data_IF_617647936679
#
_entry.id   IF_617647936679
#
_cell.length_a   1.000
_cell.length_b   1.000
_cell.length_c   1.000
_cell.angle_alpha   90.00
_cell.angle_beta   90.00
_cell.angle_gamma   90.00
#
_symmetry.space_group_name_H-M   'P 1'
#
loop_
_entity.id
_entity.type
_entity.pdbx_description
1 polymer ?
#
# COMPACT_ATOMS: atom_id res chain seq x y z
N UNK A 1 17.43 -21.21 -24.81
CA UNK A 1 16.88 -20.89 -23.65
C UNK A 1 15.80 -19.88 -23.71
N UNK A 2 14.42 -20.35 -23.23
CA UNK A 2 13.40 -19.43 -23.41
C UNK A 2 13.32 -19.24 -21.74
N UNK A 3 13.78 -17.37 -21.48
CA UNK A 3 14.14 -16.55 -20.40
C UNK A 3 11.75 -16.97 -20.25
N UNK A 4 11.82 -17.89 -19.22
CA UNK A 4 10.30 -17.61 -18.47
C UNK A 4 10.59 -15.89 -17.95
N UNK A 5 9.65 -15.14 -18.51
CA UNK A 5 8.96 -13.89 -18.33
C UNK A 5 8.66 -14.22 -16.84
N UNK A 6 9.33 -13.74 -15.41
CA UNK A 6 8.45 -13.33 -14.31
C UNK A 6 7.66 -12.92 -14.40
N UNK A 7 6.56 -12.83 -14.07
CA UNK A 7 5.31 -11.51 -14.71
C UNK A 7 5.21 -11.80 -12.90
N UNK A 8 5.15 -10.65 -11.98
CA UNK A 8 4.80 -10.31 -11.03
C UNK A 8 3.93 -8.81 -10.39
N UNK A 9 2.76 -8.72 -9.98
CA UNK A 9 1.73 -7.86 -10.21
C UNK A 9 0.51 -8.53 -8.89
N UNK A 10 -0.12 -7.38 -8.54
CA UNK A 10 -0.91 -7.49 -7.49
C UNK A 10 -1.58 -5.91 -7.23
N UNK A 11 -3.19 -6.42 -6.73
CA UNK A 11 -3.97 -5.80 -6.36
C UNK A 11 -4.49 -5.80 -4.83
N UNK A 12 -4.79 -4.80 -4.06
CA UNK A 12 -5.47 -5.48 -2.43
C UNK A 12 -5.83 -4.52 -2.36
N UNK A 13 -7.30 -4.34 -1.66
CA UNK A 13 -7.97 -3.36 -0.69
C UNK A 13 -8.72 -3.71 0.71
N UNK A 14 -8.34 -2.61 1.58
CA UNK A 14 -8.84 -3.41 2.93
C UNK A 14 -10.07 -4.37 2.97
N UNK A 15 -10.99 -3.91 2.23
CA UNK A 15 -12.07 -4.26 2.01
C UNK A 15 -13.16 -4.09 3.25
N UNK A 16 -14.20 -4.95 3.89
CA UNK A 16 -14.70 -4.08 5.09
C UNK A 16 -16.06 -3.41 4.17
N UNK A 17 -16.44 -3.38 3.15
CA UNK A 17 -17.98 -3.23 2.59
C UNK A 17 -17.58 -1.40 3.31
N UNK A 18 -17.33 -0.77 3.40
CA UNK A 18 -17.13 0.77 3.52
C UNK A 18 -17.06 0.97 4.93
N UNK A 19 -16.27 -0.03 5.60
CA UNK A 19 -16.39 0.24 7.10
C UNK A 19 -14.84 1.08 7.08
N UNK A 20 -14.90 1.96 8.41
CA UNK A 20 -13.41 2.94 7.83
C UNK A 20 -12.18 1.82 8.76
N UNK A 21 -11.23 1.85 8.75
CA UNK A 21 -9.84 1.27 9.18
C UNK A 21 -9.00 2.00 9.23
N UNK A 22 -9.32 2.51 10.81
CA UNK A 22 -8.81 3.65 11.31
C UNK A 22 -9.45 4.54 12.19
N UNK A 23 -8.94 5.51 12.77
CA UNK A 23 -7.41 6.17 13.53
C UNK A 23 -7.44 4.70 13.67
N UNK A 24 -5.96 4.96 13.86
CA UNK A 24 -4.87 4.05 14.49
C UNK A 24 -3.86 5.05 15.40
N UNK A 25 -3.71 4.83 17.02
CA UNK A 25 -2.97 6.08 17.49
C UNK A 25 -1.33 5.45 17.54
N UNK A 26 -1.07 4.12 17.14
CA UNK A 26 -0.09 3.31 16.53
C UNK A 26 0.28 3.20 15.08
N UNK A 27 1.43 3.35 15.04
CA UNK A 27 2.27 3.29 13.32
C UNK A 27 1.30 1.67 13.37
N UNK A 28 0.93 1.79 12.58
CA UNK A 28 0.24 -0.12 12.15
C UNK A 28 0.09 -0.11 10.52
N UNK A 29 0.55 -1.42 10.20
CA UNK A 29 0.80 -1.88 9.06
C UNK A 29 -0.70 -2.66 8.74
N UNK A 30 -1.01 -1.55 7.20
CA UNK A 30 -2.21 -1.61 6.86
C UNK A 30 -2.34 -3.25 5.98
N UNK A 31 -2.99 -3.83 6.22
CA UNK A 31 -3.37 -5.36 5.93
C UNK A 31 -4.48 -5.23 4.73
N UNK A 32 -4.06 -4.96 3.63
CA UNK A 32 -5.41 -5.24 2.96
C UNK A 32 -5.79 -6.25 2.39
N UNK A 33 -7.38 -6.84 2.79
CA UNK A 33 -7.45 -8.82 3.36
C UNK A 33 -8.32 -8.89 1.88
N UNK A 34 -8.74 -7.77 0.97
CA UNK A 34 -9.14 -8.14 -0.28
C UNK A 34 -8.35 -7.76 -1.68
N UNK A 35 -7.99 -9.22 -1.80
CA UNK A 35 -7.00 -9.30 -2.75
C UNK A 35 -7.74 -9.57 -4.20
N UNK A 36 -7.63 -9.06 -5.47
CA UNK A 36 -7.85 -8.72 -6.19
C UNK A 36 -7.05 -9.39 -7.68
N UNK A 37 -6.02 -9.10 -7.44
CA UNK A 37 -4.79 -9.65 -8.49
C UNK A 37 -3.41 -9.74 -7.18
N UNK A 38 -2.67 -11.72 -7.53
CA UNK A 38 -1.70 -11.65 -7.10
C UNK A 38 -0.81 -12.89 -7.89
N UNK A 39 -0.64 -11.88 -9.03
CA UNK A 39 -0.08 -13.58 -9.64
C UNK A 39 1.78 -12.67 -9.23
N UNK A 40 2.68 -14.57 -9.35
CA UNK A 40 3.69 -14.93 -8.69
C UNK A 40 3.71 -15.19 -7.28
N UNK A 41 2.22 -14.72 -6.53
CA UNK A 41 1.54 -14.90 -5.40
C UNK A 41 2.82 -14.49 -4.40
N UNK A 42 3.18 -12.91 -4.89
CA UNK A 42 4.81 -12.21 -3.84
C UNK A 42 3.70 -11.01 -2.90
N UNK A 43 2.44 -11.27 -2.62
CA UNK A 43 1.46 -10.26 -1.75
C UNK A 43 1.18 -11.51 -0.66
N UNK A 44 1.00 -10.90 0.62
CA UNK A 44 0.30 -11.85 1.39
C UNK A 44 -0.80 -11.03 2.21
N UNK A 45 -1.47 -11.21 2.59
CA UNK A 45 -2.77 -10.37 2.37
C UNK A 45 -3.09 -10.34 4.03
N UNK A 46 -1.99 -11.50 5.13
CA UNK A 46 -2.43 -11.63 6.42
C UNK A 46 -1.30 -10.89 7.10
N UNK A 47 -0.60 -10.51 6.38
CA UNK A 47 0.38 -9.71 6.76
C UNK A 47 0.30 -8.14 6.04
N UNK A 48 -0.04 -7.62 5.02
CA UNK A 48 0.07 -6.59 4.09
C UNK A 48 1.37 -6.03 3.55
N UNK A 49 2.32 -7.63 3.07
CA UNK A 49 3.34 -6.87 3.09
C UNK A 49 3.63 -7.62 1.32
N UNK A 50 4.66 -7.03 0.65
CA UNK A 50 4.50 -7.47 -0.64
C UNK A 50 6.09 -8.05 -0.34
N UNK A 51 6.84 -9.35 -0.86
CA UNK A 51 8.03 -9.36 -0.94
C UNK A 51 8.54 -9.84 -2.44
N UNK A 52 9.26 -9.11 -2.80
CA UNK A 52 10.04 -9.27 -4.16
C UNK A 52 10.56 -10.65 -4.37
N UNK A 53 9.83 -11.35 -5.43
CA UNK A 53 10.32 -12.70 -5.26
C UNK A 53 11.84 -12.89 -6.16
N UNK A 54 12.16 -11.74 -7.35
CA UNK A 54 13.16 -11.57 -7.82
C UNK A 54 13.73 -10.10 -7.78
N UNK A 55 15.01 -10.27 -7.92
CA UNK A 55 15.44 -8.66 -7.78
C UNK A 55 14.66 -7.45 -9.24
N UNK A 56 14.65 -6.66 -9.34
CA UNK A 56 14.07 -5.77 -10.33
C UNK A 56 13.17 -4.30 -9.84
N UNK A 57 13.23 -3.40 -10.84
CA UNK A 57 12.08 -2.60 -10.92
C UNK A 57 10.79 -2.63 -10.78
N UNK A 58 10.39 -2.43 -9.42
CA UNK A 58 8.72 -2.55 -9.39
C UNK A 58 7.97 -1.01 -9.52
N UNK A 59 6.68 -0.58 -9.94
CA UNK A 59 6.36 0.05 -9.52
C UNK A 59 4.92 0.04 -8.41
N UNK A 60 5.08 0.90 -7.58
CA UNK A 60 3.79 0.39 -6.19
C UNK A 60 2.73 1.96 -6.41
N UNK A 61 2.02 2.25 -6.08
CA UNK A 61 0.71 3.31 -6.06
C UNK A 61 -0.15 2.69 -4.79
N UNK A 62 -0.33 3.64 -4.13
CA UNK A 62 -0.95 3.67 -2.58
C UNK A 62 -2.09 4.78 -2.99
N UNK A 63 -3.43 4.29 -2.32
CA UNK A 63 -4.49 5.81 -2.52
C UNK A 63 -5.19 5.52 -1.02
N UNK A 64 -5.58 6.45 -0.53
CA UNK A 64 -7.00 6.69 0.80
C UNK A 64 -7.79 7.38 0.37
N UNK A 65 -8.93 6.85 0.56
CA UNK A 65 -10.31 8.06 1.36
C UNK A 65 -10.45 8.24 2.55
N UNK A 66 -10.79 9.40 3.17
CA UNK A 66 -11.05 9.57 4.61
C UNK A 66 -11.94 10.62 4.97
N UNK A 67 -12.83 10.74 6.35
CA UNK A 67 -13.67 11.79 6.07
C UNK A 67 -12.43 13.02 6.51
N UNK A 68 -13.02 13.92 6.08
CA UNK A 68 -12.20 15.44 6.17
C UNK A 68 -12.24 15.69 7.81
N UNK A 69 -12.39 15.33 8.99
CA UNK A 69 -12.42 15.45 10.22
C UNK A 69 -11.31 14.36 10.69
N UNK A 70 -10.64 13.70 9.95
CA UNK A 70 -9.38 12.78 9.98
C UNK A 70 -8.49 13.05 9.78
N UNK A 71 -7.30 13.44 10.09
CA UNK A 71 -5.91 13.18 9.04
C UNK A 71 -5.85 11.97 8.32
N UNK A 72 -5.36 11.98 7.08
CA UNK A 72 -5.17 10.70 6.49
C UNK A 72 -3.53 11.07 6.14
N UNK A 73 -2.82 9.84 6.42
CA UNK A 73 -1.44 9.10 5.92
C UNK A 73 -1.98 7.99 5.89
N UNK A 74 -0.41 7.66 4.42
CA UNK A 74 -0.03 6.34 4.26
C UNK A 74 1.39 6.75 4.02
N UNK A 75 2.11 5.79 4.19
CA UNK A 75 3.45 5.98 3.77
C UNK A 75 4.04 4.81 3.47
N UNK A 76 4.64 4.64 2.01
CA UNK A 76 5.05 3.48 1.69
C UNK A 76 6.28 3.42 1.90
N UNK A 77 6.83 1.97 2.57
CA UNK A 77 8.10 1.30 3.25
C UNK A 77 8.78 0.23 2.16
N UNK A 78 10.12 0.41 1.80
CA UNK A 78 11.14 -0.67 1.68
C UNK A 78 11.79 -1.19 3.01
N UNK A 79 12.01 -2.67 3.10
CA UNK A 79 12.84 -2.95 4.62
C UNK A 79 12.67 -1.82 5.84
N UNK A 80 11.44 -1.23 6.38
CA UNK A 80 11.56 0.35 6.88
C UNK A 80 11.93 1.41 6.74
N UNK A 81 12.47 1.60 5.69
CA UNK A 81 12.55 2.90 4.93
C UNK A 81 11.85 3.58 4.10
N UNK A 82 12.02 4.92 4.40
CA UNK A 82 10.57 5.42 3.58
C UNK A 82 11.00 5.83 2.43
N UNK A 83 9.21 5.39 1.64
CA UNK A 83 9.76 5.54 -0.24
C UNK A 83 9.20 6.90 -0.35
N UNK A 84 7.95 6.76 -0.05
CA UNK A 84 7.12 7.78 -0.07
C UNK A 84 5.96 8.16 0.66
N UNK A 85 5.40 9.35 0.82
CA UNK A 85 4.35 9.58 2.02
C UNK A 85 3.14 10.40 0.96
N UNK A 86 1.96 9.99 1.73
CA UNK A 86 0.69 10.64 1.51
C UNK A 86 0.07 11.47 2.47
N UNK A 87 -0.37 12.65 2.51
CA UNK A 87 -1.19 12.90 3.74
C UNK A 87 -2.28 14.12 3.38
N UNK A 88 -2.84 13.94 3.74
CA UNK A 88 -4.41 15.05 4.33
C UNK A 88 -4.02 16.20 5.67
N UNK A 89 -4.29 17.14 5.71
CA UNK A 89 -4.67 17.69 7.43
C UNK A 89 -6.12 17.78 7.01
N UNK A 90 -6.82 17.79 8.69
CA UNK A 90 -8.10 18.20 8.83
C UNK A 90 -9.04 18.85 7.87
N UNK A 91 -9.81 18.96 7.37
CA UNK A 91 -10.50 19.99 6.78
C UNK A 91 -11.81 20.37 7.84
N UNK A 92 -12.47 21.29 6.77
CA UNK A 92 -13.21 22.07 7.27
C UNK A 92 -14.73 21.45 7.67
N UNK A 93 -16.24 21.65 8.40
CA UNK A 93 -17.09 20.74 8.35
C UNK A 93 -17.65 20.64 6.96
N UNK A 94 -17.65 21.51 6.18
CA UNK A 94 -17.97 21.56 5.05
C UNK A 94 -17.28 20.55 4.06
N UNK A 95 -16.16 19.98 4.63
CA UNK A 95 -15.55 19.58 3.15
C UNK A 95 -15.15 17.52 4.28
N UNK A 96 -15.99 16.95 3.84
CA UNK A 96 -16.74 15.75 4.80
C UNK A 96 -15.43 14.78 4.09
N UNK A 97 -14.60 14.69 2.92
CA UNK A 97 -14.25 13.71 2.16
C UNK A 97 -12.74 14.22 1.53
N UNK A 98 -11.86 13.18 2.07
CA UNK A 98 -10.48 13.64 1.80
C UNK A 98 -9.80 12.44 0.51
N UNK A 99 -8.98 12.26 -0.46
CA UNK A 99 -8.64 11.52 -0.88
C UNK A 99 -7.42 11.96 -1.47
N UNK A 100 -6.42 10.92 -1.38
CA UNK A 100 -5.24 11.28 -1.70
C UNK A 100 -4.41 9.97 -2.07
N UNK A 101 -3.26 9.74 -3.05
CA UNK A 101 -2.15 9.01 -3.47
C UNK A 101 -1.23 9.54 -3.60
N UNK A 102 -0.49 8.13 -3.47
CA UNK A 102 0.64 8.79 -4.35
C UNK A 102 1.68 7.17 -5.04
N UNK A 103 2.78 7.36 -5.53
CA UNK A 103 3.58 6.02 -6.30
C UNK A 103 4.51 6.89 -6.58
N UNK A 104 5.75 5.38 -6.76
CA UNK A 104 6.86 5.66 -6.73
C UNK A 104 7.36 4.32 -7.46
N UNK A 105 8.34 3.96 -8.35
CA UNK A 105 9.65 3.25 -9.23
C UNK A 105 10.35 2.78 -7.72
N UNK A 106 10.69 1.52 -7.64
CA UNK A 106 11.76 1.33 -6.40
C UNK A 106 12.18 0.34 -7.11
N UNK A 107 13.30 0.36 -6.99
CA UNK A 107 14.15 -1.10 -7.35
C UNK A 107 14.75 -2.16 -5.92
N UNK A 108 14.11 -3.22 -5.87
CA UNK A 108 13.93 -4.10 -4.87
C UNK A 108 15.32 -5.46 -5.53
N UNK A 109 15.57 -5.48 -4.12
CA UNK A 109 16.41 -7.26 -4.22
C UNK A 109 15.39 -8.46 -4.44
N UNK A 110 15.59 -9.63 -4.37
CA UNK A 110 14.82 -10.24 -3.84
C UNK A 110 14.73 -10.60 -2.44
N UNK A 111 13.66 -10.86 -1.91
CA UNK A 111 12.96 -10.47 -0.64
C UNK A 111 12.99 -9.30 -0.11
N UNK A 112 13.86 -8.24 -0.34
CA UNK A 112 13.18 -6.98 -0.06
C UNK A 112 11.19 -7.13 -0.13
N UNK A 113 11.13 -6.43 1.09
CA UNK A 113 9.69 -6.45 1.57
C UNK A 113 9.42 -4.65 1.76
N UNK A 114 7.97 -4.78 1.06
CA UNK A 114 7.34 -3.22 0.71
C UNK A 114 5.73 -3.33 1.43
N UNK A 115 5.56 -2.24 1.94
CA UNK A 115 4.27 -2.52 2.85
C UNK A 115 4.25 -0.91 3.16
N UNK A 116 2.70 -0.92 3.50
CA UNK A 116 1.99 0.58 3.51
C UNK A 116 1.77 0.33 5.48
N UNK A 117 2.01 1.73 5.79
CA UNK A 117 1.48 2.02 7.00
C UNK A 117 0.89 3.51 7.04
#
# INVERSE_FOLDING_TARGET
KNKETTTVAFTAALGGGGAAYGPFNIATTLMYKTVITNIGNAYNPSTGIFTAPVSGLYYFTIFYHAGGQSVAHLTLYKNNEVVVITSDHTSSEFDTADNGGNAAFVQLQSRDQVYVR
#
